data_IF_676496179659
#
_entry.id   IF_676496179659
#
_cell.length_a   1.000
_cell.length_b   1.000
_cell.length_c   1.000
_cell.angle_alpha   90.00
_cell.angle_beta   90.00
_cell.angle_gamma   90.00
#
_symmetry.space_group_name_H-M   'P 1'
#
loop_
_entity.id
_entity.type
_entity.pdbx_description
1 polymer ?
#
# COMPACT_ATOMS: atom_id res chain seq x y z
N UNK A 1 -1.42 -68.79 -38.00
CA UNK A 1 -1.13 -69.03 -36.88
C UNK A 1 0.08 -68.46 -36.35
N UNK A 2 -0.21 -67.60 -35.47
CA UNK A 2 -1.43 -66.95 -34.69
C UNK A 2 -0.65 -65.62 -34.48
N UNK A 3 -1.34 -64.49 -34.94
CA UNK A 3 -2.63 -64.15 -34.43
C UNK A 3 -1.81 -62.94 -32.71
N UNK A 4 -2.43 -62.02 -33.30
CA UNK A 4 -3.17 -60.76 -32.23
C UNK A 4 -2.20 -60.06 -31.12
N UNK A 5 -2.08 -58.61 -31.16
CA UNK A 5 -2.14 -57.22 -30.02
C UNK A 5 -1.23 -57.27 -28.92
N UNK A 6 -0.74 -56.38 -28.65
CA UNK A 6 -1.42 -55.12 -28.85
C UNK A 6 -0.44 -54.22 -27.78
N UNK A 7 0.37 -53.02 -28.32
CA UNK A 7 0.00 -51.65 -28.13
C UNK A 7 0.91 -51.22 -26.41
N UNK A 8 1.57 -50.23 -26.25
CA UNK A 8 2.07 -49.23 -25.21
C UNK A 8 1.02 -49.31 -24.38
N UNK A 9 1.68 -49.10 -22.97
CA UNK A 9 1.21 -48.95 -22.19
C UNK A 9 0.83 -47.24 -21.73
N UNK A 10 -0.17 -47.00 -21.99
CA UNK A 10 -0.81 -45.21 -21.95
C UNK A 10 -0.76 -45.13 -20.48
N UNK A 11 -1.01 -44.04 -20.30
CA UNK A 11 -1.52 -43.68 -18.60
C UNK A 11 -2.66 -43.76 -19.01
N UNK A 12 -3.35 -44.07 -17.50
CA UNK A 12 -4.64 -43.73 -17.13
C UNK A 12 -4.98 -44.56 -15.87
N UNK A 13 -5.07 -44.04 -15.09
CA UNK A 13 -6.24 -44.00 -13.81
C UNK A 13 -5.43 -43.01 -13.04
N UNK A 14 -5.97 -41.64 -12.55
CA UNK A 14 -6.07 -40.97 -11.20
C UNK A 14 -7.22 -39.81 -11.30
N UNK A 15 -8.26 -40.51 -11.20
CA UNK A 15 -9.56 -40.09 -11.12
C UNK A 15 -9.43 -39.16 -10.08
N UNK A 16 -9.93 -37.81 -10.36
CA UNK A 16 -11.16 -37.16 -9.17
C UNK A 16 -10.04 -36.29 -8.39
N UNK A 17 -9.23 -35.16 -8.22
CA UNK A 17 -9.82 -34.03 -8.02
C UNK A 17 -9.53 -32.31 -8.54
N UNK A 18 -10.27 -31.78 -9.70
CA UNK A 18 -10.36 -31.03 -9.71
C UNK A 18 -9.93 -29.84 -8.71
N UNK A 19 -8.66 -29.51 -7.93
CA UNK A 19 -8.35 -28.52 -7.44
C UNK A 19 -8.26 -27.74 -8.49
N UNK A 20 -9.15 -26.48 -8.53
CA UNK A 20 -9.27 -25.01 -9.30
C UNK A 20 -7.99 -24.40 -7.46
N UNK A 21 -6.30 -24.36 -7.39
CA UNK A 21 -6.15 -23.57 -6.68
C UNK A 21 -6.04 -22.39 -7.33
N UNK A 22 -6.84 -21.53 -7.25
CA UNK A 22 -7.28 -20.14 -7.32
C UNK A 22 -6.44 -19.74 -6.16
N UNK A 23 -4.83 -19.69 -6.26
CA UNK A 23 -4.54 -18.56 -5.51
C UNK A 23 -4.42 -17.17 -5.91
N UNK A 24 -5.81 -16.67 -4.79
CA UNK A 24 -6.15 -15.30 -5.40
C UNK A 24 -5.17 -14.37 -4.61
N UNK A 25 -4.16 -14.25 -5.54
CA UNK A 25 -3.16 -13.54 -5.45
C UNK A 25 -3.36 -11.91 -5.79
N UNK A 26 -4.49 -11.34 -5.02
CA UNK A 26 -5.05 -10.03 -5.24
C UNK A 26 -3.64 -9.28 -4.99
N UNK A 27 -2.23 -9.09 -5.77
CA UNK A 27 -1.70 -8.47 -5.73
C UNK A 27 -2.18 -7.35 -7.07
N UNK A 28 -2.34 -5.96 -6.36
CA UNK A 28 -2.71 -4.91 -6.88
C UNK A 28 -1.70 -4.91 -7.54
N UNK A 29 -1.59 -5.05 -9.13
CA UNK A 29 -0.09 -4.85 -10.00
C UNK A 29 -0.25 -3.48 -10.13
N UNK A 30 0.61 -2.70 -9.51
CA UNK A 30 1.06 -1.37 -9.57
C UNK A 30 2.27 -1.02 -10.73
N UNK A 31 1.39 -0.82 -11.58
CA UNK A 31 2.22 -0.10 -13.19
C UNK A 31 3.78 0.05 -12.33
N UNK A 32 4.63 -0.14 -12.69
CA UNK A 32 6.60 0.11 -12.76
C UNK A 32 6.21 1.82 -12.67
N UNK A 33 6.14 1.68 -11.29
CA UNK A 33 6.63 3.27 -11.07
C UNK A 33 7.79 3.85 -10.90
N UNK A 34 7.90 4.93 -12.15
CA UNK A 34 9.53 5.40 -11.86
C UNK A 34 9.97 5.52 -10.66
N UNK A 35 11.67 5.24 -10.08
CA UNK A 35 12.07 4.83 -8.84
C UNK A 35 11.40 6.14 -8.24
N UNK A 36 10.58 6.17 -7.16
CA UNK A 36 10.37 7.57 -6.44
C UNK A 36 10.90 7.11 -5.43
N UNK A 37 12.31 7.83 -4.36
CA UNK A 37 12.40 7.61 -3.16
C UNK A 37 11.48 6.92 -2.24
N UNK A 38 11.58 6.65 -1.23
CA UNK A 38 10.23 5.60 -0.42
C UNK A 38 9.66 6.78 0.37
N UNK A 39 10.90 8.41 0.72
CA UNK A 39 9.98 8.99 1.47
C UNK A 39 9.41 10.14 0.18
N UNK A 40 9.51 9.86 -0.50
CA UNK A 40 8.36 10.58 -1.75
C UNK A 40 7.03 9.95 -1.75
N UNK A 41 7.13 8.77 -1.53
CA UNK A 41 6.03 7.61 -1.84
C UNK A 41 5.32 8.07 -0.82
N UNK A 42 6.73 7.57 0.72
CA UNK A 42 5.02 8.41 1.74
C UNK A 42 4.81 10.02 1.86
N UNK A 43 5.47 10.27 1.52
CA UNK A 43 4.90 12.31 1.17
C UNK A 43 3.36 12.08 0.19
N UNK A 44 3.47 11.31 -0.89
CA UNK A 44 2.24 11.07 -1.57
C UNK A 44 1.25 10.60 -1.18
N UNK A 45 1.37 9.44 -0.32
CA UNK A 45 0.58 8.90 0.41
C UNK A 45 -0.26 9.96 1.68
N UNK A 46 0.57 10.69 2.22
CA UNK A 46 0.18 11.45 3.40
C UNK A 46 -0.82 12.66 2.75
N UNK A 47 -0.35 12.94 1.44
CA UNK A 47 -1.35 13.89 0.81
C UNK A 47 -2.67 13.34 0.42
N UNK A 48 -2.76 11.78 -0.20
CA UNK A 48 -3.66 10.93 -0.65
C UNK A 48 -4.97 10.70 0.74
N UNK A 49 -3.82 10.28 1.84
CA UNK A 49 -4.78 10.13 3.22
C UNK A 49 -5.51 11.58 3.40
N UNK A 50 -4.40 12.87 3.44
CA UNK A 50 -5.83 13.81 3.99
C UNK A 50 -6.75 13.94 3.08
N UNK A 51 -6.62 14.27 1.78
CA UNK A 51 -7.75 14.41 0.95
C UNK A 51 -8.92 13.06 1.41
N UNK A 52 -8.57 11.73 1.68
CA UNK A 52 -9.58 11.14 1.68
C UNK A 52 -10.66 11.34 3.11
N UNK A 53 -10.04 12.03 3.86
CA UNK A 53 -10.02 12.43 5.64
C UNK A 53 -11.40 13.40 5.49
N UNK A 54 -10.53 14.24 4.17
CA UNK A 54 -11.49 15.58 4.17
C UNK A 54 -12.88 14.98 3.53
N UNK A 55 -13.01 14.07 2.27
CA UNK A 55 -14.26 13.93 1.72
C UNK A 55 -15.10 12.82 2.76
N UNK A 56 -14.25 12.45 3.70
CA UNK A 56 -15.31 11.17 4.38
C UNK A 56 -16.09 12.32 5.65
N UNK A 57 -15.12 13.35 6.07
CA UNK A 57 -15.99 14.76 6.99
C UNK A 57 -16.74 14.90 6.33
N UNK A 58 -16.56 15.81 4.94
CA UNK A 58 -17.79 16.36 3.99
C UNK A 58 -18.76 15.92 4.11
N UNK A 59 -18.65 13.89 3.97
CA UNK A 59 -19.92 13.08 3.17
C UNK A 59 -20.50 13.03 4.45
N UNK A 60 -19.63 13.08 5.70
CA UNK A 60 -20.73 12.41 7.03
C UNK A 60 -20.75 13.47 7.56
N UNK A 61 -21.49 14.85 7.54
CA UNK A 61 -21.30 16.42 7.81
C UNK A 61 -20.88 15.86 9.75
N UNK A 62 -19.99 15.57 9.83
CA UNK A 62 -19.47 15.31 11.36
C UNK A 62 -18.22 16.54 11.11
N UNK A 63 -18.41 17.14 12.22
CA UNK A 63 -16.79 17.83 12.35
C UNK A 63 -16.22 17.36 14.18
N UNK A 64 -15.56 16.43 13.78
CA UNK A 64 -14.88 15.42 14.44
C UNK A 64 -13.45 16.03 14.60
N UNK A 65 -12.85 15.87 15.42
CA UNK A 65 -11.14 15.90 15.80
C UNK A 65 -10.85 14.37 14.86
N UNK A 66 -9.86 14.82 14.13
CA UNK A 66 -9.12 13.82 12.96
C UNK A 66 -7.32 13.67 13.57
N UNK A 67 -7.13 12.32 13.14
CA UNK A 67 -5.73 12.33 13.55
C UNK A 67 -5.14 12.09 12.50
N UNK A 68 -3.79 11.99 11.83
CA UNK A 68 -2.88 11.51 10.86
C UNK A 68 -1.56 11.12 11.81
N UNK A 69 -1.66 9.35 11.03
CA UNK A 69 -0.54 8.63 11.59
C UNK A 69 0.50 8.28 10.95
N UNK A 70 1.76 8.59 10.96
CA UNK A 70 2.99 8.38 10.24
C UNK A 70 4.23 7.88 10.53
N UNK A 71 4.68 6.69 10.43
CA UNK A 71 5.80 6.32 10.93
C UNK A 71 7.04 6.47 10.29
N UNK A 72 7.06 7.27 8.77
CA UNK A 72 7.92 8.28 8.56
C UNK A 72 8.46 9.74 9.24
N UNK A 73 9.48 9.52 9.90
CA UNK A 73 10.11 10.52 10.52
C UNK A 73 10.59 11.77 9.32
N UNK A 74 10.90 10.96 8.43
CA UNK A 74 11.04 12.28 7.25
C UNK A 74 10.09 13.21 6.89
N UNK A 75 9.16 12.37 6.50
CA UNK A 75 7.63 13.02 6.36
C UNK A 75 7.13 13.87 7.39
N UNK A 76 7.39 13.39 8.80
CA UNK A 76 6.93 14.90 10.32
C UNK A 76 8.04 15.76 10.05
N UNK A 77 9.08 15.50 9.83
CA UNK A 77 10.07 16.59 9.86
C UNK A 77 9.79 17.49 8.84
N UNK A 78 9.49 17.37 7.59
CA UNK A 78 9.16 17.48 6.20
C UNK A 78 7.98 19.00 6.60
N UNK A 79 6.71 18.14 7.11
CA UNK A 79 5.66 19.00 8.19
C UNK A 79 6.09 19.95 9.03
N UNK A 80 6.95 19.88 10.13
CA UNK A 80 7.37 20.39 11.11
C UNK A 80 8.19 22.09 10.42
N UNK A 81 9.25 21.58 9.69
CA UNK A 81 10.19 22.84 8.86
C UNK A 81 9.16 23.75 7.67
N UNK A 82 7.99 22.63 7.15
CA UNK A 82 7.42 23.69 6.09
C UNK A 82 7.39 23.61 4.97
N UNK A 83 7.30 24.18 3.75
CA UNK A 83 7.13 23.59 2.68
C UNK A 83 8.37 24.86 1.88
N UNK A 84 8.63 26.18 2.75
CA UNK A 84 9.90 26.76 1.90
C UNK A 84 11.14 26.40 2.15
N UNK A 85 11.31 25.16 2.91
CA UNK A 85 13.15 24.62 2.68
C UNK A 85 13.07 23.52 1.84
N UNK A 86 12.43 23.30 1.00
CA UNK A 86 12.49 22.46 0.34
C UNK A 86 12.38 22.61 -1.13
N UNK A 87 12.78 21.10 -2.14
CA UNK A 87 12.37 21.09 -3.73
C UNK A 87 11.05 21.27 -3.57
N UNK A 88 10.41 21.81 -5.19
CA UNK A 88 9.86 21.59 -5.82
C UNK A 88 8.70 20.74 -4.92
N UNK A 89 9.16 19.92 -5.39
CA UNK A 89 8.41 18.30 -5.42
C UNK A 89 7.93 18.39 -3.87
N UNK A 90 8.95 18.06 -2.80
CA UNK A 90 8.25 18.09 -1.84
C UNK A 90 7.53 19.26 -1.11
N UNK A 91 7.61 20.53 -1.53
CA UNK A 91 7.08 21.67 -1.14
C UNK A 91 5.65 21.99 -1.65
N UNK A 92 5.55 21.59 -2.54
CA UNK A 92 4.06 21.33 -3.49
C UNK A 92 3.26 20.01 -2.40
N UNK A 93 3.76 19.20 -1.94
CA UNK A 93 3.35 18.22 -1.18
C UNK A 93 2.61 18.49 0.04
N UNK A 94 3.66 19.27 0.97
CA UNK A 94 3.80 19.72 2.24
C UNK A 94 2.33 20.72 2.01
N UNK A 95 2.25 21.73 0.85
CA UNK A 95 1.56 22.62 0.96
C UNK A 95 -0.37 21.95 1.05
N UNK A 96 -0.40 21.09 0.13
CA UNK A 96 -1.82 20.57 -0.54
C UNK A 96 -1.59 19.79 1.02
N UNK A 97 -1.21 19.40 1.79
CA UNK A 97 -1.34 18.80 3.60
C UNK A 97 -1.84 19.68 4.30
N UNK A 98 -1.19 20.86 3.94
CA UNK A 98 -1.20 22.07 5.56
C UNK A 98 -2.85 22.29 4.67
N UNK A 99 -3.12 22.53 3.20
CA UNK A 99 -4.64 22.60 2.88
C UNK A 99 -5.84 22.18 4.00
N UNK A 100 -5.33 20.78 4.05
CA UNK A 100 -6.41 19.96 4.66
C UNK A 100 -6.47 19.20 5.93
N UNK A 101 -5.19 20.16 6.49
CA UNK A 101 -4.72 19.16 7.71
C UNK A 101 -3.65 20.41 8.72
N UNK A 102 -3.27 20.08 9.99
CA UNK A 102 -2.77 21.08 10.42
C UNK A 102 -1.45 20.59 11.20
N UNK A 103 -0.44 20.85 12.17
CA UNK A 103 0.53 20.24 12.01
C UNK A 103 0.25 19.16 13.53
N UNK A 104 -0.91 20.14 14.19
CA UNK A 104 -1.48 19.18 15.74
C UNK A 104 -1.54 18.06 15.62
N UNK A 105 -2.51 17.64 14.55
CA UNK A 105 -3.12 16.50 13.90
C UNK A 105 -2.27 15.24 13.58
N UNK A 106 -1.21 15.25 13.41
CA UNK A 106 -0.27 14.54 12.50
C UNK A 106 0.76 14.23 13.97
N UNK A 107 0.91 12.65 13.82
CA UNK A 107 1.58 12.08 14.88
C UNK A 107 2.62 10.73 14.25
N UNK A 108 3.48 10.36 15.02
CA UNK A 108 3.99 9.45 15.37
C UNK A 108 3.93 8.25 15.78
N UNK A 109 4.16 7.07 14.64
CA UNK A 109 4.30 5.69 15.35
C UNK A 109 5.32 4.73 14.73
N UNK A 110 5.48 4.00 16.07
CA UNK A 110 6.78 3.00 15.08
C UNK A 110 6.41 2.34 13.72
N UNK A 111 7.41 1.95 13.28
CA UNK A 111 6.92 1.28 11.55
C UNK A 111 6.13 -0.24 12.52
N UNK A 112 6.75 -0.91 13.22
CA UNK A 112 6.25 -2.12 13.84
C UNK A 112 4.93 -1.87 14.64
N UNK A 113 4.43 -0.95 14.83
CA UNK A 113 2.96 -0.49 15.49
C UNK A 113 2.12 0.14 14.22
N UNK A 114 2.88 -0.12 12.96
CA UNK A 114 1.84 0.56 12.21
C UNK A 114 0.94 -0.54 11.24
N UNK A 115 -0.56 -0.85 11.60
CA UNK A 115 -1.09 -1.54 10.60
C UNK A 115 -1.13 -1.47 9.56
N UNK A 116 -0.67 -0.42 9.23
CA UNK A 116 -1.05 -0.14 7.82
C UNK A 116 0.16 -0.96 6.56
N UNK A 117 1.08 -1.28 7.55
CA UNK A 117 2.54 -2.21 6.88
C UNK A 117 2.79 -3.22 7.26
N UNK A 118 2.17 -4.44 7.92
CA UNK A 118 2.40 -5.56 9.16
C UNK A 118 2.48 -6.48 7.76
N UNK A 119 2.28 -6.50 6.71
CA UNK A 119 2.02 -7.48 5.43
C UNK A 119 3.81 -7.30 4.60
N UNK A 120 3.93 -6.32 5.27
CA UNK A 120 5.48 -6.54 4.71
C UNK A 120 7.03 -6.72 5.28
N UNK A 121 6.55 -7.89 6.84
CA UNK A 121 7.48 -8.27 6.96
C UNK A 121 7.73 -9.86 7.36
N UNK A 122 6.63 -10.59 7.29
CA UNK A 122 6.55 -12.25 7.12
C UNK A 122 6.87 -12.85 6.31
N UNK A 123 8.28 -12.06 5.84
CA UNK A 123 8.85 -13.53 4.97
C UNK A 123 10.67 -13.39 5.81
N UNK A 124 10.47 -14.17 7.02
CA UNK A 124 11.69 -14.69 7.81
C UNK A 124 12.52 -15.69 6.28
N UNK A 125 13.90 -15.42 6.17
CA UNK A 125 14.36 -16.40 5.19
C UNK A 125 14.65 -17.59 5.88
#
# INVERSE_FOLDING_TARGET
RDGLRSSPLLASDRFSRSRFDITDNSQIEVAPLKITSIPRLELQAAVMGTRMATTVIEEHDRNRDKFYWTDSKTVLTWLKNGARSYKPFVAHRIAAIEENSTLNEWRWVPTKQNVADDDATNTEI
#
